data_IF_676914627620
#
_entry.id   IF_676914627620
#
_cell.length_a   1.000
_cell.length_b   1.000
_cell.length_c   1.000
_cell.angle_alpha   90.00
_cell.angle_beta   90.00
_cell.angle_gamma   90.00
#
_symmetry.space_group_name_H-M   'P 1'
#
loop_
_entity.id
_entity.type
_entity.pdbx_description
1 polymer ?
#
# COMPACT_ATOMS: atom_id res chain seq x y z
N UNK A 1 -4.82 -1.93 28.36
CA UNK A 1 -5.89 -2.18 28.14
C UNK A 1 -6.81 -3.02 27.53
N UNK A 2 -6.16 -4.37 27.33
CA UNK A 2 -7.33 -4.27 26.19
C UNK A 2 -8.42 -4.50 26.12
N UNK A 3 -9.37 -3.16 24.79
CA UNK A 3 -10.40 -3.55 24.47
C UNK A 3 -10.77 -4.97 23.57
N UNK A 4 -11.04 -5.97 24.76
CA UNK A 4 -11.27 -7.12 23.66
C UNK A 4 -12.72 -7.05 23.42
N UNK A 5 -13.14 -6.91 21.98
CA UNK A 5 -14.28 -7.14 21.49
C UNK A 5 -15.22 -8.35 21.32
N UNK A 6 -16.44 -8.23 22.04
CA UNK A 6 -16.32 -10.56 22.10
C UNK A 6 -16.53 -11.34 20.74
N UNK A 7 -15.90 -10.37 19.61
CA UNK A 7 -15.89 -10.67 18.59
C UNK A 7 -14.45 -10.78 17.76
N UNK A 8 -13.37 -10.77 18.35
CA UNK A 8 -11.82 -11.03 17.84
C UNK A 8 -11.70 -11.96 19.06
N UNK A 9 -10.72 -12.76 17.65
CA UNK A 9 -10.38 -13.94 17.89
C UNK A 9 -8.99 -14.29 18.75
N UNK A 10 -7.92 -13.09 18.32
CA UNK A 10 -6.93 -12.98 18.50
C UNK A 10 -6.82 -11.44 19.28
N UNK A 11 -5.64 -11.62 20.41
CA UNK A 11 -5.06 -10.00 21.53
C UNK A 11 -4.51 -9.08 20.01
N UNK A 12 -4.67 -7.79 20.68
CA UNK A 12 -4.62 -6.79 20.22
C UNK A 12 -2.94 -6.92 19.25
N UNK A 13 -2.02 -7.58 20.32
CA UNK A 13 -0.26 -7.47 19.64
C UNK A 13 -0.25 -8.73 18.62
N UNK A 14 -1.14 -9.61 18.71
CA UNK A 14 -1.07 -10.82 18.01
C UNK A 14 -1.83 -10.72 16.51
N UNK A 15 -2.68 -9.62 16.62
CA UNK A 15 -3.47 -8.76 15.38
C UNK A 15 -2.50 -7.95 14.41
N UNK A 16 -1.86 -7.30 15.26
CA UNK A 16 -0.78 -5.91 14.74
C UNK A 16 0.32 -7.27 14.41
N UNK A 17 0.79 -8.30 14.58
CA UNK A 17 2.06 -9.12 14.36
C UNK A 17 1.17 -9.52 12.98
N UNK A 18 0.10 -10.20 12.63
CA UNK A 18 -0.35 -11.08 11.66
C UNK A 18 -0.58 -10.05 10.60
N UNK A 19 -0.97 -8.58 10.53
CA UNK A 19 -0.86 -7.65 9.71
C UNK A 19 0.47 -6.88 9.24
N UNK A 20 1.59 -6.86 10.31
CA UNK A 20 2.71 -7.19 10.05
C UNK A 20 3.48 -7.93 9.22
N UNK A 21 3.35 -9.02 9.08
CA UNK A 21 3.86 -10.36 8.45
C UNK A 21 3.14 -10.42 7.08
N UNK A 22 1.68 -9.86 7.55
CA UNK A 22 1.61 -9.25 5.54
C UNK A 22 1.94 -8.11 4.96
N UNK A 23 1.95 -7.31 5.27
CA UNK A 23 2.41 -6.03 4.77
C UNK A 23 4.12 -5.99 4.85
N UNK A 24 4.99 -6.61 5.92
CA UNK A 24 5.94 -6.16 5.60
C UNK A 24 6.62 -7.93 4.96
N UNK A 25 6.55 -8.72 5.66
CA UNK A 25 6.67 -10.32 5.20
C UNK A 25 6.34 -10.42 3.93
N UNK A 26 5.14 -9.95 3.60
CA UNK A 26 4.52 -10.94 2.38
C UNK A 26 3.93 -12.19 2.07
N UNK A 27 3.95 -12.51 3.62
CA UNK A 27 3.09 -13.92 3.72
C UNK A 27 1.41 -13.70 3.39
N UNK A 28 1.43 -15.02 2.90
CA UNK A 28 -0.38 -15.41 2.16
C UNK A 28 -1.21 -15.42 3.41
N UNK A 29 -2.68 -15.30 3.08
CA UNK A 29 -3.55 -15.45 4.01
C UNK A 29 -3.73 -17.32 4.60
N UNK A 30 -3.42 -17.65 3.42
CA UNK A 30 -3.65 -19.17 3.87
C UNK A 30 -2.41 -19.83 5.30
N UNK A 31 -0.96 -18.79 4.76
CA UNK A 31 0.15 -19.50 5.63
C UNK A 31 -0.25 -18.46 7.16
N UNK A 32 -0.75 -17.55 6.91
CA UNK A 32 -1.04 -16.90 8.40
C UNK A 32 -2.00 -17.25 8.83
N UNK A 33 -3.11 -17.55 8.44
CA UNK A 33 -4.54 -18.68 8.90
C UNK A 33 -4.04 -19.84 9.75
N UNK A 34 -3.03 -20.53 8.63
CA UNK A 34 -2.28 -21.63 9.91
C UNK A 34 -1.39 -21.54 10.82
N UNK A 35 -0.64 -20.38 10.75
CA UNK A 35 0.32 -19.91 12.19
C UNK A 35 -0.32 -19.18 13.07
N UNK A 36 -1.94 -18.76 12.81
CA UNK A 36 -2.33 -18.03 14.14
C UNK A 36 -3.52 -19.03 14.32
N UNK A 37 -3.87 -19.93 13.66
CA UNK A 37 -4.59 -20.47 14.31
C UNK A 37 -6.10 -20.45 13.98
N UNK A 38 -6.55 -19.43 12.88
CA UNK A 38 -7.41 -18.44 12.77
C UNK A 38 -8.28 -18.95 11.26
N UNK A 39 -9.21 -18.81 11.04
CA UNK A 39 -9.77 -18.71 9.59
C UNK A 39 -9.19 -17.69 8.39
N UNK A 40 -9.13 -18.26 7.82
CA UNK A 40 -8.91 -17.22 6.45
C UNK A 40 -9.49 -15.95 5.95
N UNK A 41 -11.27 -15.78 6.54
CA UNK A 41 -12.15 -14.84 6.45
C UNK A 41 -11.68 -13.68 8.10
N UNK A 42 -10.74 -14.38 8.76
CA UNK A 42 -10.48 -13.73 10.06
C UNK A 42 -9.13 -12.96 9.95
N UNK A 43 -8.30 -13.85 9.33
CA UNK A 43 -6.87 -12.65 8.54
C UNK A 43 -7.50 -11.49 7.28
N UNK A 44 -8.32 -11.77 6.09
CA UNK A 44 -8.80 -10.73 5.71
C UNK A 44 -9.37 -10.25 6.49
N UNK A 45 -10.38 -10.15 7.42
CA UNK A 45 -10.96 -9.11 8.10
C UNK A 45 -9.59 -8.60 8.58
N UNK A 46 -8.90 -8.60 9.55
CA UNK A 46 -7.80 -8.21 10.22
C UNK A 46 -6.85 -7.46 9.55
N UNK A 47 -6.27 -8.07 8.29
CA UNK A 47 -5.71 -6.88 7.06
C UNK A 47 -6.47 -6.22 6.64
N UNK A 48 -7.94 -6.41 6.24
CA UNK A 48 -8.38 -4.92 5.93
C UNK A 48 -8.33 -3.83 6.77
N UNK A 49 -9.03 -4.17 8.14
CA UNK A 49 -9.36 -2.94 8.79
C UNK A 49 -8.06 -2.46 9.15
N UNK A 50 -6.95 -3.40 9.39
CA UNK A 50 -6.01 -2.68 9.58
C UNK A 50 -5.07 -1.66 8.76
N UNK A 51 -5.46 -2.05 7.71
CA UNK A 51 -5.24 -1.24 5.71
C UNK A 51 -5.79 -0.21 5.97
N UNK A 52 -7.45 -0.52 6.34
CA UNK A 52 -8.19 1.35 6.76
C UNK A 52 -7.69 2.13 7.86
N UNK A 53 -7.63 1.34 8.68
CA UNK A 53 -6.21 2.41 10.31
C UNK A 53 -5.35 3.17 9.51
N UNK A 54 -4.31 2.33 9.03
CA UNK A 54 -3.31 2.65 8.49
C UNK A 54 -3.17 3.57 7.35
N UNK A 55 -4.09 3.35 6.15
CA UNK A 55 -4.21 4.44 5.08
C UNK A 55 -4.94 5.67 5.80
N UNK A 56 -5.74 5.79 6.78
CA UNK A 56 -6.24 6.84 7.46
C UNK A 56 -4.85 7.95 8.27
N UNK A 57 -3.94 6.95 8.32
CA UNK A 57 -2.54 7.91 8.38
C UNK A 57 -1.66 8.11 8.16
N UNK A 58 -1.78 7.25 6.80
CA UNK A 58 -0.73 7.83 5.45
C UNK A 58 -0.36 9.75 5.04
N UNK A 59 0.57 10.17 5.27
CA UNK A 59 0.89 11.45 4.98
C UNK A 59 -0.01 11.80 3.38
N UNK A 60 -0.81 12.80 3.39
CA UNK A 60 -1.25 12.99 1.85
C UNK A 60 -0.40 14.12 1.30
N UNK A 61 -0.52 14.44 -0.44
CA UNK A 61 0.74 15.25 -0.85
C UNK A 61 0.34 16.23 0.02
N UNK A 62 -0.20 16.99 0.16
CA UNK A 62 -0.09 18.51 0.60
C UNK A 62 1.26 18.48 2.25
N UNK A 63 1.06 17.19 3.01
CA UNK A 63 2.34 17.18 4.01
C UNK A 63 3.19 16.71 3.32
N UNK A 64 3.59 15.91 2.40
CA UNK A 64 3.94 15.14 1.49
C UNK A 64 5.56 16.35 1.26
N UNK A 65 4.34 17.28 0.46
CA UNK A 65 5.27 18.51 -0.14
C UNK A 65 6.02 19.23 0.79
N UNK A 66 5.04 20.05 1.73
CA UNK A 66 5.96 20.64 2.69
C UNK A 66 7.20 19.87 3.64
N UNK A 67 7.37 18.84 3.34
CA UNK A 67 8.23 17.77 4.01
C UNK A 67 9.47 17.72 2.79
N UNK A 68 9.11 18.04 1.65
CA UNK A 68 9.84 17.65 0.68
C UNK A 68 10.63 19.49 0.58
N UNK A 69 10.05 20.01 0.59
CA UNK A 69 10.03 21.61 0.34
C UNK A 69 11.39 21.84 1.40
N UNK A 70 11.57 20.96 2.49
CA UNK A 70 13.00 20.92 3.21
C UNK A 70 14.21 20.34 3.24
N UNK A 71 14.10 19.65 1.83
CA UNK A 71 15.27 19.17 1.21
C UNK A 71 15.78 19.51 0.18
N UNK A 72 17.30 19.21 0.13
CA UNK A 72 17.73 20.09 -1.41
C UNK A 72 16.82 18.88 -2.73
N UNK A 73 17.11 18.08 -2.48
CA UNK A 73 16.15 17.66 -3.96
C UNK A 73 15.22 16.18 -3.41
N UNK A 74 14.24 15.98 -4.09
CA UNK A 74 13.30 14.87 -3.97
C UNK A 74 13.36 13.81 -5.16
N UNK A 75 12.92 12.66 -4.82
CA UNK A 75 13.41 11.37 -6.28
C UNK A 75 11.91 11.22 -6.21
N UNK A 76 11.32 11.71 -7.52
CA UNK A 76 10.10 10.99 -8.08
C UNK A 76 10.03 9.61 -9.24
N UNK A 77 10.14 8.53 -8.44
CA UNK A 77 9.60 7.41 -9.46
C UNK A 77 8.56 6.67 -10.00
N UNK A 78 8.30 6.29 -10.59
CA UNK A 78 7.37 5.39 -11.01
C UNK A 78 7.43 4.21 -10.36
N UNK A 79 7.17 3.28 -9.91
CA UNK A 79 7.11 1.55 -9.56
C UNK A 79 5.55 0.64 -10.09
N UNK A 80 5.72 0.06 -11.39
CA UNK A 80 4.97 -0.57 -11.72
C UNK A 80 4.99 -2.44 -10.87
N UNK A 81 3.77 -1.82 -9.84
CA UNK A 81 3.03 -3.35 -9.09
C UNK A 81 2.74 -4.29 -10.43
N UNK A 82 3.28 -5.66 -10.06
CA UNK A 82 2.17 -6.77 -10.85
C UNK A 82 1.11 -6.94 -10.37
N UNK A 83 0.17 -7.05 -11.24
CA UNK A 83 -0.80 -7.69 -11.14
C UNK A 83 -1.34 -8.76 -12.14
N UNK A 84 -2.14 -9.75 -11.88
CA UNK A 84 -2.49 -10.53 -12.84
C UNK A 84 -3.66 -9.94 -13.66
N UNK A 85 -3.54 -10.93 -15.12
CA UNK A 85 -4.27 -10.17 -16.06
C UNK A 85 -5.74 -10.55 -15.70
N UNK A 86 -6.23 -9.09 -15.46
CA UNK A 86 -7.53 -9.08 -15.49
C UNK A 86 -8.47 -8.51 -16.98
N UNK A 87 -9.63 -8.55 -17.03
CA UNK A 87 -10.34 -8.89 -18.46
C UNK A 87 -10.35 -7.25 -18.87
N UNK A 88 -10.47 -6.20 -18.12
CA UNK A 88 -9.65 -5.13 -18.92
C UNK A 88 -8.35 -5.31 -19.26
N UNK A 89 -7.80 -5.69 -20.39
CA UNK A 89 -7.22 -6.01 -20.69
C UNK A 89 -5.88 -4.70 -20.94
N UNK A 90 -5.77 -4.23 -22.09
CA UNK A 90 -5.07 -2.87 -22.58
C UNK A 90 -4.21 -2.17 -21.06
N UNK A 91 -5.69 -1.54 -20.77
CA UNK A 91 -4.95 -0.34 -19.98
C UNK A 91 -3.76 -0.70 -18.47
N UNK A 92 -4.00 -2.25 -18.33
CA UNK A 92 -3.06 -2.53 -17.22
C UNK A 92 -1.77 -3.09 -18.13
N UNK A 93 -1.70 -3.18 -19.16
CA UNK A 93 -0.60 -3.63 -19.89
C UNK A 93 0.62 -2.93 -19.71
N UNK A 94 2.04 -2.36 -19.17
CA UNK A 94 2.62 -2.07 -19.41
C UNK A 94 3.54 -2.28 -20.62
N UNK A 95 4.08 -1.41 -21.77
CA UNK A 95 4.32 -1.63 -22.58
C UNK A 95 6.23 -1.65 -22.67
N UNK A 96 6.60 -0.96 -21.88
CA UNK A 96 7.51 -1.24 -20.92
C UNK A 96 8.14 -2.14 -20.31
N UNK A 97 7.23 -2.47 -19.45
CA UNK A 97 7.81 -3.91 -18.13
C UNK A 97 7.23 -4.95 -19.42
N UNK A 98 6.47 -4.96 -20.37
CA UNK A 98 5.91 -6.33 -21.21
C UNK A 98 4.64 -7.22 -20.13
N UNK A 99 4.61 -6.37 -19.22
CA UNK A 99 3.61 -7.21 -18.11
C UNK A 99 2.57 -6.24 -18.03
N UNK A 100 1.19 -7.10 -16.75
CA UNK A 100 0.24 -6.33 -16.39
C UNK A 100 0.59 -6.13 -14.95
N UNK A 101 0.05 -4.76 -14.88
CA UNK A 101 0.66 -3.77 -13.58
C UNK A 101 -0.20 -2.42 -13.14
N UNK A 102 0.07 -2.37 -12.18
CA UNK A 102 -0.49 -0.78 -11.66
C UNK A 102 0.68 0.04 -11.18
N UNK A 103 1.01 1.57 -11.69
CA UNK A 103 1.51 1.87 -11.92
C UNK A 103 1.34 3.02 -10.32
N UNK A 104 2.50 3.13 -9.52
CA UNK A 104 2.21 3.56 -8.40
C UNK A 104 3.52 4.52 -8.22
N UNK A 105 3.51 6.12 -8.66
CA UNK A 105 3.97 7.24 -8.25
C UNK A 105 4.97 7.26 -6.34
N UNK A 106 5.69 7.25 -6.35
CA UNK A 106 6.42 7.85 -5.28
C UNK A 106 7.48 8.89 -5.02
N UNK A 107 7.28 9.67 -3.82
CA UNK A 107 8.02 10.32 -3.59
C UNK A 107 8.98 10.18 -2.72
N UNK A 108 10.57 10.33 -2.64
CA UNK A 108 11.36 9.75 -1.64
C UNK A 108 12.65 11.23 -1.67
N UNK A 109 13.14 10.88 -0.46
CA UNK A 109 14.20 11.91 -0.05
C UNK A 109 15.61 11.19 -0.79
N UNK A 110 16.43 11.99 -0.75
CA UNK A 110 17.84 11.56 -1.13
C UNK A 110 18.54 10.30 -0.48
N UNK A 111 17.96 10.27 0.76
CA UNK A 111 18.68 9.28 1.57
C UNK A 111 17.61 7.88 1.47
N UNK A 112 16.61 7.98 -0.19
CA UNK A 112 15.70 7.07 -0.29
C UNK A 112 14.01 6.56 0.49
N UNK A 113 14.03 7.78 1.52
CA UNK A 113 12.99 7.52 2.85
C UNK A 113 12.15 7.54 2.23
N UNK A 114 11.02 6.93 1.92
CA UNK A 114 9.08 7.27 1.48
C UNK A 114 8.82 8.36 1.83
N UNK A 115 8.49 9.47 1.45
CA UNK A 115 7.84 10.90 1.54
C UNK A 115 6.18 10.43 1.36
N UNK A 116 5.69 9.86 0.07
CA UNK A 116 4.44 9.65 -0.49
C UNK A 116 3.99 8.84 -1.55
N UNK A 117 2.84 7.99 -1.95
CA UNK A 117 2.91 7.26 -3.06
C UNK A 117 1.42 7.92 -3.41
N UNK A 118 1.37 7.68 -4.05
CA UNK A 118 0.09 8.18 -5.55
C UNK A 118 -1.03 6.73 -5.18
N UNK A 119 -1.88 7.17 -5.68
CA UNK A 119 -2.88 6.05 -5.87
C UNK A 119 -2.98 5.78 -6.89
N UNK A 120 -3.11 4.00 -7.28
CA UNK A 120 -2.58 3.06 -8.21
C UNK A 120 -3.23 3.33 -9.52
N UNK A 121 -2.47 3.90 -10.42
CA UNK A 121 -3.13 4.26 -12.10
C UNK A 121 -2.49 2.65 -12.53
N UNK A 122 -3.34 2.98 -13.49
CA UNK A 122 -3.58 1.62 -14.88
C UNK A 122 -2.00 1.72 -15.38
N UNK A 123 -1.12 0.49 -15.12
CA UNK A 123 0.16 0.05 -16.28
C UNK A 123 0.80 0.80 -17.23
N UNK A 124 -0.55 1.09 -18.19
CA UNK A 124 0.29 2.12 -19.37
C UNK A 124 -0.15 3.51 -18.95
N UNK A 125 0.13 4.12 -17.69
CA UNK A 125 0.23 5.37 -17.45
C UNK A 125 1.83 5.61 -17.08
N UNK A 126 2.68 6.09 -18.42
CA UNK A 126 3.95 7.33 -18.11
C UNK A 126 4.51 8.03 -16.85
N UNK A 127 5.78 7.16 -16.32
CA UNK A 127 5.95 7.68 -14.77
C UNK A 127 5.94 9.51 -15.17
N UNK A 128 6.13 10.07 -15.95
CA UNK A 128 6.21 11.80 -15.50
C UNK A 128 5.05 12.55 -16.22
N UNK A 129 3.94 12.76 -17.16
CA UNK A 129 3.38 13.24 -17.65
C UNK A 129 1.71 13.48 -17.01
N UNK A 130 1.43 12.80 -15.99
CA UNK A 130 -0.56 13.20 -15.31
C UNK A 130 -0.44 13.08 -14.33
N UNK A 131 -0.07 13.44 -13.15
CA UNK A 131 0.04 13.74 -11.33
C UNK A 131 -1.39 14.19 -11.65
N UNK A 132 -2.14 14.80 -12.37
CA UNK A 132 -3.77 15.46 -12.24
C UNK A 132 -4.97 15.26 -13.09
N UNK A 133 -4.79 13.61 -13.66
CA UNK A 133 -6.22 14.03 -14.14
C UNK A 133 -6.82 12.33 -13.85
N UNK A 134 -7.83 12.73 -12.71
CA UNK A 134 -8.87 12.05 -12.46
C UNK A 134 -8.86 10.43 -12.99
N UNK A 135 -8.71 9.89 -11.45
CA UNK A 135 -8.78 7.98 -11.41
C UNK A 135 -10.21 7.92 -11.76
N UNK A 136 -10.77 7.06 -12.48
CA UNK A 136 -12.05 6.65 -12.55
C UNK A 136 -12.02 4.68 -12.60
N UNK A 137 -11.06 4.47 -12.25
CA UNK A 137 -11.18 2.84 -12.03
C UNK A 137 -11.09 2.51 -10.39
N UNK A 138 -11.87 1.15 -10.19
CA UNK A 138 -12.23 0.93 -8.76
C UNK A 138 -10.47 -0.10 -8.13
N UNK A 139 -9.54 0.92 -8.27
CA UNK A 139 -8.10 0.14 -7.44
C UNK A 139 -7.79 0.77 -6.15
N UNK A 140 -8.57 0.67 -5.17
CA UNK A 140 -9.02 1.15 -4.56
C UNK A 140 -8.33 0.19 -3.25
N UNK A 141 -8.60 -0.73 -2.68
CA UNK A 141 -7.39 -1.62 -2.77
C UNK A 141 -6.36 -1.92 -2.80
N UNK A 142 -5.92 -1.80 -3.59
CA UNK A 142 -3.90 -1.39 -4.42
C UNK A 142 -3.15 -0.49 -3.41
N UNK A 143 -4.15 1.18 -3.85
CA UNK A 143 -4.09 2.42 -3.21
C UNK A 143 -4.11 2.38 -2.15
N UNK A 144 -5.29 1.34 -1.06
CA UNK A 144 -4.98 2.04 0.45
C UNK A 144 -4.47 0.86 0.83
N UNK A 145 -3.56 -0.31 0.51
CA UNK A 145 -2.28 -1.44 0.65
C UNK A 145 -0.97 -0.61 0.40
N UNK A 146 -0.87 0.30 -0.73
CA UNK A 146 0.23 1.22 -0.76
C UNK A 146 -0.05 2.36 0.07
N UNK A 147 -0.57 3.00 0.42
CA UNK A 147 -0.75 4.13 1.61
C UNK A 147 -0.20 3.12 2.90
N UNK A 148 -0.72 2.01 3.22
CA UNK A 148 -0.56 1.40 4.68
C UNK A 148 0.54 1.04 4.86
N UNK A 149 1.15 0.57 3.48
CA UNK A 149 2.56 0.02 3.68
C UNK A 149 4.00 1.48 3.58
N UNK A 150 3.14 2.49 3.17
CA UNK A 150 4.03 3.56 3.75
C UNK A 150 3.78 4.69 4.93
N UNK A 151 2.55 4.76 5.34
CA UNK A 151 2.62 4.89 6.77
C UNK A 151 3.10 3.43 8.11
N UNK A 152 3.15 2.22 7.47
CA UNK A 152 4.35 1.52 8.27
C UNK A 152 5.50 1.83 7.65
N UNK A 153 6.29 2.23 6.78
CA UNK A 153 7.55 2.63 6.39
C UNK A 153 8.14 4.11 6.98
N UNK A 154 7.00 5.31 7.12
CA UNK A 154 7.37 6.42 7.98
C UNK A 154 7.71 5.75 9.46
N UNK A 155 6.21 5.19 10.07
CA UNK A 155 6.68 4.86 11.71
C UNK A 155 7.82 4.18 12.11
N UNK A 156 8.54 3.45 11.04
CA UNK A 156 9.69 2.52 11.24
C UNK A 156 10.88 3.50 10.77
N UNK A 157 10.95 4.59 10.21
CA UNK A 157 12.34 5.13 9.93
C UNK A 157 12.10 6.20 10.70
N UNK A 158 11.59 6.76 11.57
CA UNK A 158 11.12 7.94 12.65
C UNK A 158 12.02 7.54 13.63
#
# INVERSE_FOLDING_TARGET
>A
QERGTRWRRLPADRQALLVLAHLRGGHTYAQLAAGFGVGIATVYRYVTEAVEVLTAVAPDLATAVRTAAQKAFVILDGTLLPIDRIAADRPYYSGKHKKHGMNVQVLADPFGRLLWASAALPGSVHDSWRLLRKLRCSTTRITDLVKAVLALHLATSS
#
